data_IF_557512388058
#
_entry.id   IF_557512388058
#
_cell.length_a   1.000
_cell.length_b   1.000
_cell.length_c   1.000
_cell.angle_alpha   90.00
_cell.angle_beta   90.00
_cell.angle_gamma   90.00
#
_symmetry.space_group_name_H-M   'P 1'
#
loop_
_entity.id
_entity.type
_entity.pdbx_description
1 polymer ?
#
# COMPACT_ATOMS: atom_id res chain seq x y z
N UNK A 1 11.10 -89.09 -14.13
CA UNK A 1 10.22 -88.44 -12.75
C UNK A 1 9.09 -89.03 -13.29
N UNK A 2 8.39 -90.39 -12.30
CA UNK A 2 7.96 -91.52 -12.30
C UNK A 2 6.40 -91.46 -12.36
N UNK A 3 5.53 -91.53 -13.64
CA UNK A 3 4.00 -90.95 -13.61
C UNK A 3 3.10 -91.64 -12.67
N UNK A 4 4.07 -92.49 -12.17
CA UNK A 4 3.19 -93.02 -11.24
C UNK A 4 2.66 -92.73 -9.81
N UNK A 5 4.38 -91.62 -9.51
CA UNK A 5 4.56 -90.34 -8.21
C UNK A 5 3.53 -89.56 -8.32
N UNK A 6 3.56 -88.90 -9.16
CA UNK A 6 2.59 -87.80 -9.83
C UNK A 6 1.42 -88.14 -9.82
N UNK A 7 1.03 -89.27 -10.38
CA UNK A 7 -0.79 -89.57 -9.90
C UNK A 7 -0.87 -89.75 -7.87
N UNK A 8 0.13 -90.55 -7.25
CA UNK A 8 0.04 -90.51 -5.58
C UNK A 8 -0.09 -88.69 -5.19
N UNK A 9 0.92 -88.02 -5.71
CA UNK A 9 0.88 -86.73 -4.94
C UNK A 9 -0.73 -85.76 -5.58
N UNK A 10 -0.93 -86.08 -6.67
CA UNK A 10 -1.85 -85.25 -7.56
C UNK A 10 -2.99 -84.69 -6.43
N UNK A 11 -3.46 -85.69 -5.63
CA UNK A 11 -4.59 -85.48 -4.76
C UNK A 11 -3.87 -84.42 -3.92
N UNK A 12 -3.27 -85.03 -3.36
CA UNK A 12 -2.79 -84.42 -1.62
C UNK A 12 -2.19 -82.66 -2.75
N UNK A 13 -1.61 -82.41 -3.76
CA UNK A 13 -1.36 -80.82 -4.64
C UNK A 13 -3.21 -80.29 -4.22
N UNK A 14 -3.86 -81.04 -4.94
CA UNK A 14 -5.37 -80.33 -5.01
C UNK A 14 -5.62 -79.88 -3.87
N UNK A 15 -5.56 -81.32 -2.92
CA UNK A 15 -6.46 -80.21 -1.55
C UNK A 15 -5.39 -79.17 -0.43
N UNK A 16 -3.91 -79.31 -0.70
CA UNK A 16 -3.18 -78.09 -0.42
C UNK A 16 -3.56 -76.73 -0.87
N UNK A 17 -3.40 -77.18 -1.98
CA UNK A 17 -4.42 -75.77 -2.98
C UNK A 17 -5.30 -75.26 -2.67
N UNK A 18 -6.19 -75.67 -2.88
CA UNK A 18 -7.76 -75.69 -2.52
C UNK A 18 -7.98 -74.87 -0.80
N UNK A 19 -6.90 -75.85 0.16
CA UNK A 19 -7.53 -75.10 1.76
C UNK A 19 -6.41 -74.25 1.49
N UNK A 20 -5.74 -73.40 0.89
CA UNK A 20 -4.50 -72.36 0.74
C UNK A 20 -5.76 -71.18 0.30
N UNK A 21 -6.02 -71.47 -1.23
CA UNK A 21 -7.37 -70.70 -1.72
C UNK A 21 -8.65 -70.77 -0.86
N UNK A 22 -9.03 -71.78 -0.30
CA UNK A 22 -10.25 -71.52 0.79
C UNK A 22 -9.36 -70.39 2.38
N UNK A 23 -8.90 -70.72 2.45
CA UNK A 23 -7.91 -69.69 3.29
C UNK A 23 -7.70 -68.39 3.06
N UNK A 24 -7.39 -68.41 1.87
CA UNK A 24 -7.19 -66.84 1.51
C UNK A 24 -8.14 -66.40 1.33
N UNK A 25 -9.43 -67.12 0.65
CA UNK A 25 -10.88 -66.03 0.37
C UNK A 25 -11.01 -65.99 2.31
N UNK A 26 -10.91 -66.94 3.18
CA UNK A 26 -11.49 -66.71 4.05
C UNK A 26 -10.80 -65.02 4.85
N UNK A 27 -9.96 -65.14 4.52
CA UNK A 27 -8.73 -64.16 5.18
C UNK A 27 -9.31 -62.75 4.41
N UNK A 28 -9.55 -62.51 3.12
CA UNK A 28 -9.84 -61.41 2.15
C UNK A 28 -11.39 -61.23 2.55
N UNK A 29 -12.11 -62.19 2.74
CA UNK A 29 -14.05 -62.07 3.37
C UNK A 29 -14.48 -61.57 4.36
N UNK A 30 -13.62 -62.25 5.47
CA UNK A 30 -13.63 -62.08 6.64
C UNK A 30 -13.10 -61.41 7.39
N UNK A 31 -11.58 -61.27 6.95
CA UNK A 31 -10.88 -60.41 7.85
C UNK A 31 -10.27 -58.85 7.39
N UNK A 32 -10.32 -58.92 5.80
CA UNK A 32 -10.43 -57.98 5.21
C UNK A 32 -11.60 -57.74 4.41
N UNK A 33 -13.26 -57.18 4.81
CA UNK A 33 -13.98 -57.39 4.08
C UNK A 33 -13.78 -55.90 3.23
N UNK A 34 -14.25 -56.14 2.27
CA UNK A 34 -14.29 -55.35 0.91
C UNK A 34 -15.00 -54.37 1.15
N UNK A 35 -14.40 -52.92 1.96
CA UNK A 35 -15.11 -51.67 2.55
C UNK A 35 -16.68 -51.54 1.96
N UNK A 36 -17.54 -51.51 2.93
CA UNK A 36 -18.95 -50.75 2.29
C UNK A 36 -18.51 -49.62 1.27
N UNK A 37 -19.19 -49.77 -0.04
CA UNK A 37 -19.45 -48.57 -0.77
C UNK A 37 -19.77 -47.42 0.13
N UNK A 38 -18.73 -46.40 -0.44
CA UNK A 38 -18.89 -45.10 0.14
C UNK A 38 -20.23 -44.68 0.58
N UNK A 39 -20.82 -44.22 1.79
CA UNK A 39 -21.78 -43.35 1.77
C UNK A 39 -21.61 -42.34 1.32
N UNK A 40 -22.48 -41.78 0.39
CA UNK A 40 -22.22 -40.64 -0.56
C UNK A 40 -23.34 -39.47 0.78
N UNK A 41 -23.13 -38.21 0.69
CA UNK A 41 -23.39 -37.35 1.32
C UNK A 41 -23.73 -35.93 0.09
N UNK A 42 -24.63 -35.14 0.34
CA UNK A 42 -24.30 -34.07 -0.24
C UNK A 42 -23.56 -32.37 0.69
N UNK A 43 -23.09 -32.16 0.09
CA UNK A 43 -22.11 -31.26 0.90
C UNK A 43 -22.76 -29.59 0.52
N UNK A 44 -22.89 -29.31 1.98
CA UNK A 44 -23.67 -28.52 2.56
C UNK A 44 -23.06 -26.93 2.41
N UNK A 45 -24.11 -26.14 2.55
CA UNK A 45 -23.14 -24.61 2.07
C UNK A 45 -22.98 -24.12 2.84
N UNK A 46 -21.81 -23.51 3.12
CA UNK A 46 -21.08 -23.10 4.15
C UNK A 46 -20.33 -21.58 3.75
N UNK A 47 -20.21 -20.91 2.77
CA UNK A 47 -20.40 -19.80 2.26
C UNK A 47 -20.62 -18.41 3.10
N UNK A 48 -20.16 -17.86 3.44
CA UNK A 48 -20.32 -16.58 4.27
C UNK A 48 -19.91 -17.12 5.52
N UNK A 49 -20.02 -17.99 6.39
CA UNK A 49 -20.13 -18.35 7.43
C UNK A 49 -18.67 -18.02 7.99
N UNK A 50 -18.11 -18.14 9.69
CA UNK A 50 -16.78 -17.87 10.20
C UNK A 50 -16.54 -19.38 9.74
N UNK A 51 -14.99 -19.73 9.96
CA UNK A 51 -14.49 -20.91 9.38
C UNK A 51 -14.65 -21.84 10.56
N UNK A 52 -15.02 -21.59 11.93
CA UNK A 52 -15.20 -22.26 13.09
C UNK A 52 -16.70 -22.92 12.98
N UNK A 53 -17.87 -21.89 12.88
CA UNK A 53 -19.02 -22.39 12.09
C UNK A 53 -18.98 -23.46 10.70
N UNK A 54 -18.51 -23.09 10.18
CA UNK A 54 -18.35 -24.04 8.28
C UNK A 54 -17.57 -25.01 8.69
N UNK A 55 -16.64 -25.31 9.49
CA UNK A 55 -15.94 -26.77 9.71
C UNK A 55 -17.18 -27.57 11.07
N UNK A 56 -17.87 -27.13 11.91
CA UNK A 56 -19.37 -27.58 12.87
C UNK A 56 -19.43 -27.79 11.75
N UNK A 57 -20.35 -27.26 10.82
CA UNK A 57 -21.32 -27.50 9.89
C UNK A 57 -20.79 -28.76 9.22
N UNK A 58 -19.69 -28.90 8.49
CA UNK A 58 -19.24 -29.92 7.64
C UNK A 58 -19.28 -31.23 8.60
N UNK A 59 -18.66 -30.82 9.66
CA UNK A 59 -18.59 -32.28 10.83
C UNK A 59 -19.73 -33.19 10.86
N UNK A 60 -20.85 -32.39 11.03
CA UNK A 60 -22.59 -32.57 11.42
C UNK A 60 -22.98 -33.53 10.08
N UNK A 61 -22.48 -32.94 8.99
CA UNK A 61 -22.99 -33.40 7.89
C UNK A 61 -21.77 -34.93 7.26
N UNK A 62 -20.71 -35.10 8.19
CA UNK A 62 -19.78 -36.20 8.12
C UNK A 62 -18.57 -35.88 7.03
N UNK A 63 -17.83 -34.67 6.60
CA UNK A 63 -17.27 -33.92 6.19
C UNK A 63 -15.91 -33.60 7.12
N UNK A 64 -14.54 -33.79 6.34
CA UNK A 64 -13.72 -32.59 6.89
C UNK A 64 -13.24 -31.06 6.42
N UNK A 65 -13.66 -30.14 7.37
CA UNK A 65 -13.30 -29.04 6.75
C UNK A 65 -11.96 -28.94 7.18
N UNK A 66 -11.27 -27.84 6.06
CA UNK A 66 -9.75 -27.69 6.32
C UNK A 66 -9.81 -26.52 5.08
N UNK A 67 -8.86 -25.75 5.92
CA UNK A 67 -7.87 -24.27 5.59
C UNK A 67 -7.19 -24.24 4.25
N UNK A 68 -7.89 -23.73 3.04
CA UNK A 68 -7.59 -23.52 1.85
C UNK A 68 -7.11 -22.34 1.52
N UNK A 69 -6.54 -21.73 0.63
CA UNK A 69 -6.21 -19.83 0.25
C UNK A 69 -6.79 -19.06 1.42
N UNK A 70 -6.20 -18.44 1.80
CA UNK A 70 -6.51 -17.07 2.41
C UNK A 70 -6.08 -15.54 1.80
N UNK A 71 -7.21 -14.84 1.12
CA UNK A 71 -7.26 -14.02 0.46
C UNK A 71 -7.90 -12.59 1.07
N UNK A 72 -7.24 -11.37 0.62
CA UNK A 72 -8.10 -10.17 1.40
C UNK A 72 -9.38 -10.23 0.53
N UNK A 73 -10.68 -9.39 1.36
CA UNK A 73 -11.49 -8.90 1.06
C UNK A 73 -11.93 -8.00 1.70
N UNK A 74 -12.42 -6.82 0.70
CA UNK A 74 -13.29 -5.89 1.20
C UNK A 74 -14.43 -5.88 2.14
N UNK A 75 -15.47 -6.86 1.60
CA UNK A 75 -16.51 -7.27 2.34
C UNK A 75 -16.61 -7.90 3.35
N UNK A 76 -15.64 -9.40 3.37
CA UNK A 76 -16.02 -9.70 3.97
C UNK A 76 -15.20 -10.11 5.16
N UNK A 77 -15.13 -10.28 6.85
CA UNK A 77 -14.26 -10.28 8.02
C UNK A 77 -13.28 -11.53 7.76
N UNK A 78 -12.51 -11.06 8.87
CA UNK A 78 -11.37 -12.62 8.48
C UNK A 78 -11.98 -13.29 9.07
N UNK A 79 -11.78 -14.55 8.16
CA UNK A 79 -11.52 -15.98 8.72
C UNK A 79 -13.37 -16.38 8.16
N UNK A 80 -13.93 -15.34 7.28
CA UNK A 80 -15.24 -15.98 6.64
C UNK A 80 -14.91 -16.58 5.66
N UNK A 81 -15.65 -17.64 4.95
CA UNK A 81 -15.59 -18.50 3.90
C UNK A 81 -15.80 -17.78 2.95
N UNK A 82 -14.70 -17.75 1.73
CA UNK A 82 -14.90 -17.21 0.71
C UNK A 82 -15.60 -18.04 -0.72
N UNK A 83 -14.48 -19.34 -0.51
CA UNK A 83 -15.19 -20.78 -1.38
C UNK A 83 -15.37 -21.66 -0.72
N UNK A 84 -15.45 -22.95 -1.30
CA UNK A 84 -15.47 -24.31 -0.86
C UNK A 84 -15.78 -25.13 -2.32
N UNK A 85 -14.59 -26.15 -1.78
CA UNK A 85 -14.07 -27.24 -2.90
C UNK A 85 -14.22 -28.45 -2.33
N UNK A 86 -15.19 -29.39 -2.75
CA UNK A 86 -15.89 -29.41 -3.40
C UNK A 86 -17.01 -28.50 -3.72
N UNK A 87 -18.10 -28.09 -4.25
CA UNK A 87 -19.32 -27.10 -4.07
C UNK A 87 -20.32 -27.60 -3.63
N UNK A 88 -21.12 -26.51 -3.03
CA UNK A 88 -22.15 -26.97 -1.89
C UNK A 88 -23.31 -27.38 -3.32
N UNK A 89 -23.47 -29.03 -3.07
CA UNK A 89 -24.94 -29.65 -3.18
C UNK A 89 -24.02 -31.09 -3.78
N UNK A 90 -22.89 -30.62 -3.94
CA UNK A 90 -22.18 -31.82 -4.63
C UNK A 90 -22.69 -33.16 -3.78
N UNK A 91 -22.52 -34.29 -4.32
CA UNK A 91 -22.46 -35.67 -3.91
C UNK A 91 -21.31 -36.63 -3.67
N UNK A 92 -20.68 -36.00 -2.28
CA UNK A 92 -19.11 -36.45 -1.99
C UNK A 92 -19.60 -37.90 -0.83
N UNK A 93 -18.17 -38.95 -0.88
CA UNK A 93 -18.33 -39.72 0.06
C UNK A 93 -17.93 -38.77 1.39
N UNK A 94 -18.76 -39.68 2.44
CA UNK A 94 -18.31 -39.19 3.78
C UNK A 94 -16.98 -39.06 3.99
N UNK A 95 -16.31 -38.48 4.96
CA UNK A 95 -14.77 -38.12 4.97
C UNK A 95 -14.03 -37.68 4.31
N UNK A 96 -14.37 -37.22 3.08
CA UNK A 96 -14.11 -36.60 2.14
C UNK A 96 -13.64 -34.47 2.52
N UNK A 97 -12.74 -34.49 1.96
CA UNK A 97 -11.75 -33.27 2.94
C UNK A 97 -12.63 -31.86 1.80
N UNK A 98 -13.79 -30.84 2.42
CA UNK A 98 -13.89 -29.96 1.62
C UNK A 98 -12.89 -28.57 2.13
N UNK A 99 -12.39 -28.18 0.95
CA UNK A 99 -11.06 -26.97 1.16
C UNK A 99 -11.93 -25.59 1.24
N UNK A 100 -11.87 -25.09 2.19
CA UNK A 100 -12.26 -23.56 2.53
C UNK A 100 -10.89 -22.78 2.06
N UNK A 101 -11.75 -21.40 1.39
CA UNK A 101 -10.79 -20.55 1.02
C UNK A 101 -11.35 -19.32 1.90
N UNK A 102 -10.53 -18.55 2.81
CA UNK A 102 -10.75 -17.99 3.76
C UNK A 102 -10.68 -16.63 3.37
N UNK A 103 -11.56 -15.43 4.21
CA UNK A 103 -11.08 -13.94 3.87
C UNK A 103 -9.98 -13.60 4.96
N UNK A 104 -8.81 -13.03 4.23
CA UNK A 104 -8.21 -12.71 5.59
C UNK A 104 -8.73 -10.93 6.36
N UNK A 105 -9.56 -10.75 5.81
CA UNK A 105 -10.21 -9.01 5.56
C UNK A 105 -9.48 -8.64 4.88
N UNK A 106 -9.54 -7.14 5.67
CA UNK A 106 -9.15 -5.96 4.60
C UNK A 106 -7.72 -5.75 4.72
N UNK A 107 -7.10 -5.31 3.36
CA UNK A 107 -5.74 -4.96 3.35
C UNK A 107 -5.75 -4.13 3.99
N UNK A 108 -4.72 -3.49 4.86
CA UNK A 108 -4.23 -2.71 5.63
C UNK A 108 -2.79 -2.24 5.32
N UNK A 109 -2.40 -1.07 5.59
CA UNK A 109 -0.88 -0.26 5.25
C UNK A 109 -0.89 0.86 6.32
N UNK A 110 0.39 0.90 7.25
CA UNK A 110 0.84 1.75 7.60
C UNK A 110 1.31 2.87 7.02
N UNK A 111 0.85 4.37 7.14
CA UNK A 111 1.24 5.88 6.90
C UNK A 111 2.55 5.57 7.08
N UNK A 112 3.86 5.90 6.27
CA UNK A 112 5.37 5.95 6.57
C UNK A 112 5.64 7.66 6.78
N UNK A 113 6.59 7.51 7.40
CA UNK A 113 7.23 8.98 7.68
C UNK A 113 8.07 9.71 6.35
N UNK A 114 7.06 10.55 6.37
CA UNK A 114 7.37 11.07 4.76
C UNK A 114 7.62 12.72 5.26
N UNK A 115 7.77 13.14 6.34
CA UNK A 115 7.99 14.57 6.58
C UNK A 115 9.41 14.88 6.25
N UNK A 116 9.56 15.63 5.59
CA UNK A 116 11.16 16.27 5.32
C UNK A 116 11.29 15.55 4.13
N UNK A 117 10.95 14.85 3.49
CA UNK A 117 10.77 14.44 2.19
C UNK A 117 10.50 15.37 0.75
N UNK A 118 11.20 15.30 -0.12
CA UNK A 118 10.28 16.14 -1.13
C UNK A 118 8.98 15.46 -1.68
N UNK A 119 7.80 16.06 -2.26
CA UNK A 119 6.77 15.28 -3.19
C UNK A 119 6.89 14.23 -3.60
N UNK A 120 7.56 14.03 -4.51
CA UNK A 120 8.12 12.61 -5.49
C UNK A 120 8.53 11.87 -4.75
N UNK A 121 9.53 12.24 -3.37
CA UNK A 121 10.05 10.90 -3.12
C UNK A 121 8.62 10.25 -1.90
N UNK A 122 8.10 11.63 -1.29
CA UNK A 122 7.10 10.98 -0.61
C UNK A 122 5.84 9.92 -1.55
N UNK A 123 5.64 10.48 -2.99
CA UNK A 123 4.78 9.64 -3.21
C UNK A 123 5.10 8.26 -3.71
N UNK A 124 6.29 7.77 -3.58
CA UNK A 124 7.19 6.94 -3.80
C UNK A 124 7.11 6.15 -2.49
N UNK A 125 7.12 6.56 -1.61
CA UNK A 125 7.49 5.88 -0.68
C UNK A 125 5.65 5.98 0.32
N UNK A 126 4.91 6.19 -0.08
CA UNK A 126 3.54 6.26 0.06
C UNK A 126 2.83 4.67 -0.78
N UNK A 127 3.28 4.65 -2.16
CA UNK A 127 2.95 3.53 -3.16
C UNK A 127 3.25 2.59 -2.53
N UNK A 128 4.88 2.37 -1.94
CA UNK A 128 5.55 1.00 -1.54
C UNK A 128 5.07 0.58 -1.05
N UNK A 129 3.84 1.24 -0.10
CA UNK A 129 3.23 0.01 1.25
C UNK A 129 1.54 0.38 0.55
N UNK A 130 1.56 0.67 -0.96
CA UNK A 130 -0.03 0.58 -1.20
C UNK A 130 -1.23 2.04 -1.33
N UNK A 131 -0.79 2.83 -0.38
CA UNK A 131 -0.95 4.08 -0.51
C UNK A 131 -1.33 5.20 -1.42
N UNK A 132 -2.25 5.73 -1.93
CA UNK A 132 -2.10 6.94 -2.60
C UNK A 132 -1.98 8.36 -2.08
N UNK A 133 -1.29 9.21 -2.76
CA UNK A 133 -1.14 10.36 -2.57
C UNK A 133 -2.89 10.88 -2.73
N UNK A 134 -3.46 11.34 -1.67
CA UNK A 134 -4.78 12.36 -1.70
C UNK A 134 -4.49 13.66 -2.16
N UNK A 135 -5.18 14.25 -1.26
CA UNK A 135 -4.83 15.87 -1.50
C UNK A 135 -3.76 16.77 -1.50
N UNK A 136 -2.94 17.62 -2.12
CA UNK A 136 -2.13 18.16 -1.59
C UNK A 136 -2.14 19.57 -1.16
N UNK A 137 -1.90 19.95 -0.51
CA UNK A 137 -2.59 21.79 0.03
C UNK A 137 -0.97 22.14 0.48
N UNK A 138 -0.78 23.37 -0.41
CA UNK A 138 0.51 24.16 -0.05
C UNK A 138 0.87 25.22 0.84
N UNK A 139 1.69 25.26 1.43
CA UNK A 139 1.38 26.43 3.20
C UNK A 139 2.77 27.10 2.97
N UNK A 140 2.87 28.23 2.67
CA UNK A 140 4.09 29.07 3.43
C UNK A 140 5.00 28.72 4.33
N UNK A 141 6.34 28.45 4.32
CA UNK A 141 6.74 27.61 5.41
C UNK A 141 8.75 28.40 5.09
N UNK A 142 9.69 28.48 6.31
CA UNK A 142 10.82 28.73 6.15
C UNK A 142 11.58 27.77 5.30
N UNK A 143 10.68 26.43 5.17
CA UNK A 143 12.02 25.47 4.48
C UNK A 143 11.63 25.38 2.59
N UNK A 144 12.64 24.34 2.05
CA UNK A 144 12.40 24.44 0.57
C UNK A 144 11.14 24.01 0.11
N UNK A 145 10.74 24.47 -1.20
CA UNK A 145 9.45 24.44 -1.93
C UNK A 145 9.42 22.95 -1.83
N UNK A 146 7.89 22.18 -2.35
CA UNK A 146 7.39 21.08 -2.25
C UNK A 146 8.41 20.13 -1.24
N UNK A 147 8.74 20.48 -0.17
CA UNK A 147 9.03 19.98 1.31
C UNK A 147 7.29 19.39 1.93
N UNK A 148 7.47 18.03 2.15
CA UNK A 148 6.28 17.27 2.93
C UNK A 148 6.46 18.38 4.36
N UNK A 149 5.68 19.03 4.72
CA UNK A 149 5.46 19.57 5.88
C UNK A 149 4.81 18.49 7.40
N UNK A 150 3.53 18.00 6.75
CA UNK A 150 2.84 17.22 7.10
C UNK A 150 1.85 16.29 6.79
N UNK A 151 1.70 15.17 7.49
CA UNK A 151 0.46 14.20 6.55
C UNK A 151 -0.77 14.15 7.22
N UNK A 152 -1.68 13.52 6.81
CA UNK A 152 -3.00 13.63 7.29
C UNK A 152 -3.47 12.40 6.58
N UNK A 153 -4.11 11.14 6.64
CA UNK A 153 -3.74 10.67 8.75
C UNK A 153 -1.95 10.94 8.58
N UNK A 154 -1.85 10.96 10.36
CA UNK A 154 -0.28 11.29 10.63
C UNK A 154 0.78 10.21 10.26
N UNK A 155 1.87 10.20 10.19
CA UNK A 155 2.67 8.69 10.42
C UNK A 155 2.50 7.77 11.41
N UNK A 156 2.57 6.45 11.19
CA UNK A 156 2.26 5.02 12.06
C UNK A 156 0.43 5.09 12.09
N UNK A 157 0.00 5.83 11.68
CA UNK A 157 -1.61 5.85 11.05
C UNK A 157 -1.76 4.43 10.34
N UNK A 158 -2.50 3.05 10.88
CA UNK A 158 -3.09 2.40 10.23
C UNK A 158 -4.73 2.30 9.11
N UNK A 159 -4.39 2.13 8.08
CA UNK A 159 -5.05 2.45 7.05
C UNK A 159 -5.59 1.34 6.23
N UNK A 160 -7.21 1.02 5.60
CA UNK A 160 -7.39 0.18 5.28
C UNK A 160 -7.14 0.23 3.85
N UNK A 161 -6.99 -0.32 2.71
CA UNK A 161 -6.67 0.00 1.04
C UNK A 161 -7.75 -0.53 0.44
N UNK A 162 -8.01 0.28 -0.51
CA UNK A 162 -7.49 1.83 -0.92
C UNK A 162 -7.58 2.78 -0.31
N UNK A 163 -6.66 3.46 0.04
CA UNK A 163 -6.98 4.49 1.16
C UNK A 163 -5.70 6.14 0.19
N UNK A 164 -6.30 7.14 0.35
CA UNK A 164 -4.68 7.99 0.08
C UNK A 164 -4.70 8.85 1.37
N UNK A 165 -3.59 9.19 1.48
CA UNK A 165 -2.73 9.85 2.48
C UNK A 165 -2.37 11.69 2.21
N UNK A 166 -3.40 12.53 2.61
CA UNK A 166 -3.45 14.09 2.26
C UNK A 166 -1.61 14.69 2.66
N UNK A 167 -1.44 15.51 1.55
CA UNK A 167 -0.08 15.80 2.33
C UNK A 167 -0.35 17.52 2.09
N UNK A 168 0.45 17.90 3.52
CA UNK A 168 0.74 19.22 3.40
C UNK A 168 2.40 20.00 2.92
N UNK A 169 2.21 20.59 2.06
CA UNK A 169 3.74 20.69 1.27
C UNK A 169 4.42 22.04 1.67
N UNK A 170 5.78 22.63 1.77
CA UNK A 170 6.04 23.71 1.50
C UNK A 170 6.03 24.66 0.10
N UNK A 171 4.95 25.93 -0.07
CA UNK A 171 4.97 26.59 -1.02
C UNK A 171 6.41 27.69 -0.87
N UNK A 172 7.38 26.87 -0.02
CA UNK A 172 8.30 28.43 0.08
C UNK A 172 8.31 28.79 1.06
N UNK A 173 9.64 30.19 1.48
CA UNK A 173 9.48 31.17 2.13
C UNK A 173 8.78 32.39 1.70
N UNK A 174 7.84 32.93 2.33
CA UNK A 174 7.32 34.08 1.94
C UNK A 174 7.81 35.19 1.23
N UNK A 175 7.39 35.82 0.01
CA UNK A 175 8.58 36.70 -0.95
C UNK A 175 7.69 38.13 -0.96
N UNK A 176 8.46 38.77 -0.77
CA UNK A 176 8.35 40.59 -1.72
C UNK A 176 8.40 40.71 -2.37
N UNK A 177 7.63 41.19 -3.32
CA UNK A 177 8.10 41.89 -4.85
C UNK A 177 8.56 43.11 -4.80
N UNK A 178 9.60 43.10 -5.69
CA UNK A 178 10.34 44.36 -5.09
C UNK A 178 9.37 45.58 -6.19
N UNK A 179 9.21 46.70 -5.41
CA UNK A 179 8.84 48.10 -6.16
C UNK A 179 9.51 49.02 -6.56
N UNK A 180 8.78 49.31 -7.69
CA UNK A 180 9.73 50.28 -8.77
C UNK A 180 10.36 52.07 -7.89
N UNK A 181 11.28 52.05 -7.67
CA UNK A 181 12.12 52.79 -7.18
C UNK A 181 13.20 53.90 -7.72
N UNK A 182 13.20 53.73 -8.89
CA UNK A 182 14.16 54.07 -9.85
C UNK A 182 13.33 55.86 -10.43
N UNK A 183 14.18 57.00 -10.24
CA UNK A 183 13.57 58.15 -10.54
C UNK A 183 13.16 58.71 -9.25
N UNK A 184 13.13 58.27 -8.17
CA UNK A 184 12.76 58.72 -6.89
C UNK A 184 14.24 59.84 -6.42
N UNK A 185 14.02 60.38 -5.56
CA UNK A 185 14.97 60.64 -4.39
C UNK A 185 15.44 59.41 -3.69
N UNK A 186 16.59 59.12 -3.34
CA UNK A 186 17.13 58.02 -2.65
C UNK A 186 15.79 58.44 -0.86
N UNK A 187 16.15 59.29 -0.76
CA UNK A 187 15.23 58.79 0.81
C UNK A 187 13.73 58.44 0.89
N UNK A 188 13.01 59.05 -0.25
CA UNK A 188 11.49 58.33 -0.48
C UNK A 188 11.73 56.90 -1.14
N UNK A 189 13.05 56.57 -1.44
CA UNK A 189 12.98 55.09 -2.35
C UNK A 189 13.32 54.15 -1.13
N UNK A 190 14.33 54.29 -0.41
CA UNK A 190 14.55 53.83 1.11
C UNK A 190 13.43 53.33 1.52
N UNK A 191 12.47 54.43 2.06
CA UNK A 191 11.25 54.65 2.93
C UNK A 191 9.83 53.83 2.13
N UNK A 192 9.94 53.70 0.81
CA UNK A 192 9.17 52.92 -0.36
C UNK A 192 9.53 51.37 0.13
N UNK A 193 11.03 51.13 0.17
CA UNK A 193 11.34 49.42 0.48
C UNK A 193 11.10 48.95 2.03
N UNK A 194 11.16 50.23 2.93
CA UNK A 194 11.14 49.76 4.39
C UNK A 194 9.69 49.42 4.83
N UNK A 195 9.03 50.30 3.84
CA UNK A 195 7.36 49.64 4.32
C UNK A 195 6.91 48.68 3.78
N UNK A 196 7.54 48.22 2.92
CA UNK A 196 7.40 46.65 2.50
C UNK A 196 8.26 45.34 2.72
N UNK A 197 9.56 46.19 4.13
CA UNK A 197 10.34 44.98 4.83
C UNK A 197 11.26 44.77 3.98
N UNK A 198 11.68 45.65 3.09
CA UNK A 198 13.47 45.79 2.46
C UNK A 198 14.21 47.07 2.85
N UNK A 199 15.51 46.25 2.74
CA UNK A 199 16.23 47.27 2.99
C UNK A 199 16.73 47.60 1.58
N UNK A 200 17.31 49.47 1.96
CA UNK A 200 18.10 49.91 1.20
C UNK A 200 19.84 49.86 1.19
N UNK A 201 20.22 49.98 0.10
CA UNK A 201 21.81 50.22 0.17
C UNK A 201 21.93 51.19 -1.22
N UNK A 202 23.04 52.28 -0.71
CA UNK A 202 23.11 52.86 -1.87
C UNK A 202 24.95 52.78 -2.54
N UNK A 203 24.78 53.01 -3.69
CA UNK A 203 25.90 53.30 -4.71
C UNK A 203 25.90 54.03 -5.26
N UNK A 204 27.28 54.77 -5.51
CA UNK A 204 26.93 56.36 -6.34
C UNK A 204 27.41 56.18 -7.44
N UNK A 205 26.44 56.53 -8.71
CA UNK A 205 26.94 56.70 -10.06
C UNK A 205 26.84 58.26 -10.41
N UNK A 206 28.42 58.07 -10.74
CA UNK A 206 29.32 59.31 -11.55
C UNK A 206 28.58 59.49 -12.66
N UNK A 207 28.20 58.78 -13.39
CA UNK A 207 28.23 58.36 -15.06
C UNK A 207 26.57 59.44 -15.20
N UNK A 208 25.92 59.49 -13.85
CA UNK A 208 24.31 59.74 -14.46
C UNK A 208 24.72 61.43 -14.47
N UNK A 209 23.36 62.01 -15.44
CA UNK A 209 22.85 63.19 -15.83
C UNK A 209 21.58 63.86 -15.25
N UNK A 210 21.45 62.85 -14.07
CA UNK A 210 20.11 63.02 -13.45
C UNK A 210 20.49 63.78 -12.28
N UNK A 211 19.43 65.12 -11.88
CA UNK A 211 19.58 65.16 -10.36
C UNK A 211 20.63 64.89 -8.84
N UNK A 212 21.57 65.49 -8.57
CA UNK A 212 22.04 64.47 -7.66
C UNK A 212 21.07 63.85 -6.72
N UNK A 213 21.53 62.58 -5.92
CA UNK A 213 20.39 61.87 -4.84
C UNK A 213 19.08 61.52 -5.90
N UNK A 214 19.08 61.79 -7.05
CA UNK A 214 17.64 60.60 -7.42
C UNK A 214 18.59 59.33 -7.70
N UNK A 215 17.83 57.76 -7.94
CA UNK A 215 17.97 56.63 -7.64
C UNK A 215 18.05 56.38 -9.29
N UNK A 216 19.14 56.03 -9.98
CA UNK A 216 19.21 55.83 -11.68
C UNK A 216 19.42 54.41 -11.59
N UNK A 217 19.38 53.24 -10.99
CA UNK A 217 19.11 51.99 -11.24
C UNK A 217 18.79 50.98 -9.55
N UNK A 218 18.18 49.96 -9.81
CA UNK A 218 17.83 49.17 -8.64
C UNK A 218 18.10 47.94 -9.09
N UNK A 219 18.96 47.03 -8.11
CA UNK A 219 19.05 45.92 -8.13
C UNK A 219 18.67 45.31 -7.05
N UNK A 220 18.04 43.78 -7.14
CA UNK A 220 17.02 43.35 -7.75
C UNK A 220 16.34 44.33 -8.34
N UNK A 221 15.76 44.14 -10.00
CA UNK A 221 14.84 44.66 -10.38
C UNK A 221 13.11 44.80 -10.25
N UNK A 222 12.47 45.60 -10.60
CA UNK A 222 10.72 45.78 -9.84
C UNK A 222 10.47 44.32 -10.59
N UNK A 223 9.76 43.85 -9.49
CA UNK A 223 8.62 42.64 -9.73
C UNK A 223 9.19 41.45 -9.28
N UNK A 224 10.69 41.49 -8.85
CA UNK A 224 11.57 40.00 -8.79
C UNK A 224 11.34 39.74 -7.53
N UNK A 225 10.60 38.97 -6.98
CA UNK A 225 10.26 38.21 -5.63
C UNK A 225 11.45 37.83 -4.81
N UNK A 226 12.06 38.80 -3.46
CA UNK A 226 12.86 38.54 -3.24
C UNK A 226 11.90 38.47 -1.06
N UNK A 227 13.45 37.61 -0.40
CA UNK A 227 12.53 37.13 0.44
C UNK A 227 12.71 38.33 1.66
N UNK A 228 11.82 38.46 3.03
CA UNK A 228 12.23 39.53 3.50
C UNK A 228 13.27 40.04 4.15
N UNK A 229 13.82 41.40 4.35
CA UNK A 229 14.74 41.89 5.01
C UNK A 229 15.87 41.58 3.92
N UNK A 230 15.59 41.36 2.78
CA UNK A 230 16.60 41.19 1.31
C UNK A 230 16.90 43.04 1.12
N UNK A 231 18.15 43.03 1.17
CA UNK A 231 19.18 44.66 0.50
C UNK A 231 18.74 44.90 -0.75
N UNK A 232 18.02 45.64 -1.15
CA UNK A 232 18.09 46.05 -2.15
C UNK A 232 19.50 47.36 -2.60
N UNK A 233 19.91 46.93 -3.90
CA UNK A 233 21.49 47.99 -4.11
C UNK A 233 20.79 49.27 -5.05
N UNK A 234 20.67 50.35 -4.67
CA UNK A 234 20.14 51.41 -5.38
C UNK A 234 21.29 52.24 -5.68
N UNK A 235 22.02 52.60 -7.14
CA UNK A 235 22.74 53.52 -8.01
C UNK A 235 21.86 54.99 -7.93
N UNK A 236 22.88 55.77 -7.09
CA UNK A 236 22.50 57.28 -6.53
C UNK A 236 23.35 58.67 -7.88
N UNK A 237 22.76 59.04 -8.45
CA UNK A 237 23.24 60.16 -8.97
C UNK A 237 24.02 60.98 -8.36
N UNK A 238 25.59 61.13 -8.62
CA UNK A 238 26.07 62.40 -8.04
C UNK A 238 25.83 63.76 -8.34
N UNK A 239 24.85 63.82 -9.37
CA UNK A 239 24.58 64.95 -10.68
C UNK A 239 25.31 65.16 -11.55
N UNK A 240 24.67 66.29 -12.44
CA UNK A 240 25.26 66.17 -14.06
C UNK A 240 26.93 67.04 -13.55
N UNK A 241 27.92 66.23 -14.52
CA UNK A 241 29.36 66.83 -14.44
C UNK A 241 29.32 68.12 -14.95
N UNK A 242 29.45 69.23 -14.35
CA UNK A 242 30.25 70.42 -15.43
C UNK A 242 30.75 70.66 -16.07
#
# INVERSE_FOLDING_TARGET
MNQEAIRRLLPYVIAATGGFILAYLIVVFFIFPPGAPPVNAPVPDVLGLPFDEASTRLSTAGFAGARGESRYNVSSPRSTVLAQTPAAGTSEPKGTKIVLDISAGQRRATVPNVVGLDRQRAAIALDKVGLDVGDVVERESPLPRDEVLSTSPTAGTAMILPSGVSLTISSGPATISVPFVVGRPFAAARTALEQVGLSATSTIDSSSTQPSGTVTHQAPAEGTPVGAGTVIRLSVSAGPKL
#
